data_IF_136688232369
#
_entry.id   IF_136688232369
#
_cell.length_a   1.000
_cell.length_b   1.000
_cell.length_c   1.000
_cell.angle_alpha   90.00
_cell.angle_beta   90.00
_cell.angle_gamma   90.00
#
_symmetry.space_group_name_H-M   'P 1'
#
loop_
_entity.id
_entity.type
_entity.pdbx_description
1 polymer ?
#
# COMPACT_ATOMS: atom_id res chain seq x y z
N UNK A 1 -15.98 -10.43 1.26
CA UNK A 1 -14.99 -9.56 2.49
C UNK A 1 -14.73 -8.29 1.93
N UNK A 2 -15.13 -7.33 3.55
CA UNK A 2 -14.80 -6.00 2.80
C UNK A 2 -13.45 -5.73 3.42
N UNK A 3 -12.80 -4.63 2.29
CA UNK A 3 -11.29 -4.03 2.79
C UNK A 3 -11.50 -2.74 3.02
N UNK A 4 -10.64 -2.33 3.42
CA UNK A 4 -10.04 -0.47 3.34
C UNK A 4 -8.88 -0.34 3.06
N UNK A 5 -8.94 1.25 2.76
CA UNK A 5 -7.15 1.29 2.01
C UNK A 5 -6.08 1.08 2.90
N UNK A 6 -5.31 1.25 2.21
CA UNK A 6 -3.83 0.86 2.25
C UNK A 6 -3.37 2.17 3.57
N UNK A 7 -2.62 1.84 4.43
CA UNK A 7 -2.36 3.01 5.63
C UNK A 7 -1.06 2.56 5.93
N UNK A 8 0.09 3.33 6.08
CA UNK A 8 1.12 3.42 6.46
C UNK A 8 1.65 4.51 6.84
N UNK A 9 2.86 4.09 7.68
CA UNK A 9 3.39 5.38 9.11
C UNK A 9 4.93 5.69 8.52
N UNK A 10 5.17 6.90 8.24
CA UNK A 10 6.31 7.57 7.51
C UNK A 10 7.22 7.07 8.48
N UNK A 11 8.48 5.45 7.65
CA UNK A 11 9.73 5.20 8.98
C UNK A 11 10.29 5.75 9.58
N UNK A 12 10.48 7.09 9.61
CA UNK A 12 11.57 8.58 10.21
C UNK A 12 10.91 8.89 11.66
N UNK A 13 9.27 9.54 10.93
CA UNK A 13 8.63 10.58 11.98
C UNK A 13 7.75 9.61 12.52
N UNK A 14 7.16 8.35 12.03
CA UNK A 14 5.37 7.64 12.64
C UNK A 14 4.51 9.03 11.97
N UNK A 15 4.67 9.63 11.39
CA UNK A 15 3.15 10.39 11.01
C UNK A 15 2.53 9.71 10.10
N UNK A 16 1.27 9.55 9.80
CA UNK A 16 0.31 9.18 9.16
C UNK A 16 0.26 9.47 7.82
N UNK A 17 0.46 11.05 8.20
CA UNK A 17 0.34 11.99 6.76
C UNK A 17 1.46 11.82 5.89
N UNK A 18 0.72 10.23 4.64
CA UNK A 18 1.82 10.13 3.49
C UNK A 18 0.81 10.18 2.52
N UNK A 19 1.62 10.76 1.26
CA UNK A 19 0.90 10.45 0.16
C UNK A 19 1.54 10.09 -0.86
N UNK A 20 1.25 9.41 -1.89
CA UNK A 20 1.79 9.11 -2.99
C UNK A 20 1.92 10.22 -4.00
N UNK A 21 3.08 10.24 -4.43
CA UNK A 21 3.63 11.52 -5.32
C UNK A 21 4.12 10.62 -6.82
N UNK A 22 3.84 9.57 -7.10
CA UNK A 22 4.22 9.54 -8.79
C UNK A 22 3.46 9.30 -9.59
N UNK A 23 3.26 9.88 -10.81
CA UNK A 23 2.49 9.51 -11.83
C UNK A 23 1.93 7.84 -11.35
N UNK A 24 0.55 7.47 -11.68
CA UNK A 24 0.53 6.46 -11.60
C UNK A 24 1.37 5.13 -12.74
N UNK A 25 1.98 4.27 -11.85
CA UNK A 25 2.96 3.41 -12.71
C UNK A 25 4.24 3.78 -13.48
N UNK A 26 4.37 5.12 -12.91
CA UNK A 26 5.89 5.19 -13.02
C UNK A 26 7.29 5.18 -11.58
N UNK A 27 6.32 4.86 -10.52
CA UNK A 27 7.05 4.50 -9.29
C UNK A 27 6.12 4.24 -8.07
N UNK A 28 6.36 3.57 -7.23
CA UNK A 28 5.76 3.47 -5.85
C UNK A 28 6.23 4.26 -4.77
N UNK A 29 7.03 5.61 -4.78
CA UNK A 29 7.14 6.67 -4.75
C UNK A 29 6.14 7.16 -3.45
N UNK A 30 6.40 7.25 -2.01
CA UNK A 30 5.10 7.90 -1.15
C UNK A 30 6.35 9.49 -0.64
N UNK A 31 5.94 10.22 0.00
CA UNK A 31 5.88 10.90 0.73
C UNK A 31 5.36 11.58 2.08
N UNK A 32 6.26 12.05 2.72
CA UNK A 32 5.43 12.48 4.43
C UNK A 32 5.11 13.90 4.26
N UNK A 33 3.96 13.92 4.43
CA UNK A 33 3.82 15.58 4.61
C UNK A 33 4.40 16.36 5.69
N UNK A 34 4.43 15.70 6.98
CA UNK A 34 5.35 16.44 8.03
C UNK A 34 6.85 16.29 8.29
N UNK A 35 7.67 15.40 7.62
CA UNK A 35 9.04 15.49 7.77
C UNK A 35 9.50 15.96 6.08
N UNK A 36 8.77 15.58 4.76
CA UNK A 36 9.50 15.56 3.74
C UNK A 36 10.12 13.97 3.28
N UNK A 37 10.11 13.20 4.67
CA UNK A 37 10.73 11.86 3.99
C UNK A 37 10.04 10.81 2.68
N UNK A 38 11.03 10.80 1.79
CA UNK A 38 10.69 9.35 0.53
C UNK A 38 10.67 8.26 1.13
N UNK A 39 10.01 7.49 0.69
CA UNK A 39 9.89 5.77 0.71
C UNK A 39 9.18 5.60 -0.32
N UNK A 40 9.47 4.04 -0.62
CA UNK A 40 8.73 3.52 -1.29
C UNK A 40 8.47 2.07 -0.66
N UNK A 41 6.87 1.43 -1.12
CA UNK A 41 6.30 0.27 -0.24
C UNK A 41 6.68 -0.91 -1.46
N UNK A 42 7.30 -2.00 -0.55
CA UNK A 42 7.52 -3.15 -1.68
C UNK A 42 6.90 -4.22 -0.72
N UNK A 43 5.67 -5.27 -2.06
CA UNK A 43 5.10 -6.19 -1.19
C UNK A 43 6.09 -7.54 -1.34
N UNK A 44 6.03 -8.15 -0.64
CA UNK A 44 6.20 -10.00 -0.68
C UNK A 44 4.85 -10.61 -0.25
N UNK A 45 4.72 -11.78 -1.33
CA UNK A 45 3.42 -12.90 -0.79
C UNK A 45 4.06 -13.85 0.23
N UNK A 46 3.01 -13.77 1.11
CA UNK A 46 2.64 -14.99 2.11
C UNK A 46 2.38 -16.56 1.53
N UNK A 47 2.15 -16.96 0.51
CA UNK A 47 1.74 -17.82 -0.31
C UNK A 47 0.12 -18.32 0.20
N UNK A 48 -0.35 -17.07 0.57
CA UNK A 48 -2.18 -17.39 0.90
C UNK A 48 -2.55 -16.44 0.18
N UNK A 49 -3.68 -17.47 -0.08
CA UNK A 49 -4.80 -16.79 -1.33
C UNK A 49 -6.51 -16.72 -0.40
N UNK A 50 -6.83 -15.25 -0.62
CA UNK A 50 -8.29 -15.13 0.28
C UNK A 50 -9.48 -15.04 -1.24
N UNK A 51 -10.64 -15.78 -1.00
CA UNK A 51 -11.50 -15.53 -1.91
C UNK A 51 -12.27 -14.04 -1.71
N UNK A 52 -13.29 -13.92 -2.42
CA UNK A 52 -14.34 -12.69 -2.55
C UNK A 52 -13.77 -11.45 -2.29
N UNK A 53 -12.61 -11.26 -2.06
CA UNK A 53 -11.87 -9.94 -1.78
C UNK A 53 -12.16 -8.74 -2.42
N UNK A 54 -13.13 -7.81 -1.64
CA UNK A 54 -14.20 -6.58 -2.04
C UNK A 54 -12.98 -5.42 -2.31
N UNK A 55 -12.70 -4.63 -3.22
CA UNK A 55 -12.48 -3.15 -2.79
C UNK A 55 -13.03 -2.67 -1.83
N UNK A 56 -12.42 -1.58 -1.13
CA UNK A 56 -13.12 -0.43 -0.55
C UNK A 56 -14.50 0.20 -1.58
N UNK A 57 -15.11 0.57 -1.11
CA UNK A 57 -16.40 1.61 -1.43
C UNK A 57 -16.35 2.68 -0.22
N UNK A 58 -15.77 4.08 -0.52
CA UNK A 58 -15.06 4.46 -2.03
C UNK A 58 -14.05 4.11 -2.38
N UNK A 59 -13.35 3.50 -3.29
CA UNK A 59 -12.13 3.35 -3.80
C UNK A 59 -11.17 4.58 -3.11
N UNK A 60 -10.04 4.26 -3.50
CA UNK A 60 -8.81 5.38 -2.58
C UNK A 60 -9.02 6.40 -3.82
N UNK A 61 -8.63 7.41 -3.32
CA UNK A 61 -7.90 8.97 -4.16
C UNK A 61 -6.48 8.34 -4.90
N UNK A 62 -6.37 9.42 -5.92
CA UNK A 62 -4.86 9.05 -6.26
C UNK A 62 -3.52 9.40 -5.70
N UNK A 63 -4.07 9.86 -4.54
CA UNK A 63 -2.88 10.43 -3.66
C UNK A 63 -2.60 9.40 -2.28
N UNK A 64 -4.12 9.08 -1.96
CA UNK A 64 -3.66 7.81 -0.67
C UNK A 64 -2.01 6.66 -1.73
N UNK A 65 -1.81 6.17 0.01
CA UNK A 65 -1.12 5.13 -0.09
C UNK A 65 -1.36 3.94 -0.84
N UNK A 66 -0.69 3.39 -1.50
CA UNK A 66 -1.05 2.12 -2.43
C UNK A 66 0.62 1.85 -2.68
N UNK A 67 0.28 0.13 -3.22
CA UNK A 67 1.56 -0.88 -2.95
C UNK A 67 1.06 -1.75 -4.34
N UNK A 68 2.47 -1.65 -5.10
CA UNK A 68 2.47 -3.00 -6.42
C UNK A 68 1.97 -4.32 -5.66
N UNK A 69 1.13 -5.51 -6.26
CA UNK A 69 1.24 -7.12 -5.36
C UNK A 69 2.06 -7.56 -6.00
N UNK A 70 3.10 -7.86 -5.34
CA UNK A 70 4.36 -8.79 -5.78
C UNK A 70 3.74 -10.59 -5.99
N UNK A 71 2.12 -10.64 -6.69
CA UNK A 71 1.63 -11.80 -7.36
C UNK A 71 1.69 -11.58 -8.63
N UNK A 72 1.22 -10.66 -8.80
CA UNK A 72 -0.16 -10.31 -10.26
C UNK A 72 0.51 -8.56 -10.84
N UNK A 73 1.51 -8.01 -10.15
CA UNK A 73 1.50 -6.64 -9.50
C UNK A 73 0.68 -5.27 -10.55
N UNK A 74 -1.06 -6.17 -10.01
CA UNK A 74 -2.21 -5.47 -9.68
C UNK A 74 -2.03 -4.20 -8.51
N UNK A 75 -2.29 -2.84 -8.61
CA UNK A 75 -1.98 -2.16 -7.50
C UNK A 75 -3.68 -1.84 -6.90
N UNK A 76 -4.42 -3.17 -6.84
CA UNK A 76 -5.43 -2.97 -6.24
C UNK A 76 -5.11 -4.37 -4.83
N UNK A 77 -4.58 -3.59 -4.13
CA UNK A 77 -3.95 -3.80 -2.72
C UNK A 77 -4.76 -3.02 -1.81
N UNK A 78 -4.94 -3.29 -0.51
CA UNK A 78 -5.65 -3.00 0.40
C UNK A 78 -5.62 -3.94 1.94
N UNK A 79 -5.96 -3.07 2.56
CA UNK A 79 -6.17 -3.91 4.34
C UNK A 79 -7.41 -4.83 4.78
N UNK A 80 -7.11 -5.46 4.99
CA UNK A 80 -8.37 -6.55 5.81
C UNK A 80 -8.86 -5.77 6.78
N UNK A 81 -10.01 -6.28 7.43
CA UNK A 81 -10.21 -5.64 9.08
C UNK A 81 -9.58 -5.84 10.24
N UNK A 82 -8.80 -6.91 9.96
CA UNK A 82 -7.57 -7.62 10.84
C UNK A 82 -6.13 -6.97 10.44
N UNK A 83 -5.87 -5.73 9.66
CA UNK A 83 -4.55 -5.19 9.03
C UNK A 83 -3.44 -6.30 8.40
N UNK A 84 -4.72 -7.16 7.81
CA UNK A 84 -3.23 -8.40 6.96
C UNK A 84 -3.69 -6.88 5.75
N UNK A 85 -2.67 -7.48 4.95
CA UNK A 85 -2.15 -6.76 3.53
C UNK A 85 -3.07 -7.80 2.38
N UNK A 86 -3.68 -7.58 1.30
CA UNK A 86 -4.22 -7.95 0.48
C UNK A 86 -4.62 -8.03 -0.96
N UNK A 87 -4.50 -8.63 -1.87
CA UNK A 87 -4.75 -8.32 -2.71
C UNK A 87 -6.48 -8.81 -3.00
N UNK A 88 -6.83 -7.31 -4.15
CA UNK A 88 -8.42 -7.62 -4.64
C UNK A 88 -8.13 -8.34 -5.83
N UNK A 89 -7.95 -8.40 -6.31
CA UNK A 89 -7.27 -8.61 -7.99
C UNK A 89 -7.13 -10.20 -8.05
N UNK A 90 -6.55 -10.86 -7.40
CA UNK A 90 -5.09 -11.97 -7.21
C UNK A 90 -6.04 -12.67 -6.09
N UNK A 91 -6.56 -11.95 -4.92
CA UNK A 91 -6.71 -12.52 -3.40
C UNK A 91 -5.34 -12.63 -2.23
N UNK A 92 -3.98 -12.75 -3.31
CA UNK A 92 -3.25 -12.59 -2.15
C UNK A 92 -2.51 -12.03 -1.05
N UNK A 93 -2.80 -12.62 0.10
CA UNK A 93 -2.19 -12.05 0.98
C UNK A 93 -0.75 -11.83 1.06
N UNK A 94 -0.45 -10.33 1.30
CA UNK A 94 1.03 -9.79 1.27
C UNK A 94 1.67 -9.54 2.49
N UNK A 95 3.07 -9.14 2.81
CA UNK A 95 3.70 -8.51 3.64
C UNK A 95 4.49 -7.28 3.06
N UNK A 96 4.04 -6.31 3.66
CA UNK A 96 4.25 -4.99 3.37
C UNK A 96 6.20 -4.75 4.28
N UNK A 97 6.88 -4.14 3.11
CA UNK A 97 8.44 -3.67 3.22
C UNK A 97 8.73 -2.45 3.41
N UNK A 98 9.10 -1.28 3.26
CA UNK A 98 9.74 0.24 3.21
C UNK A 98 11.17 0.16 3.05
N UNK A 99 11.17 0.65 1.46
CA UNK A 99 12.06 0.80 0.77
C UNK A 99 12.39 1.84 0.96
N UNK A 100 13.79 1.94 -0.13
CA UNK A 100 14.09 3.29 -0.46
C UNK A 100 14.01 4.62 0.38
N UNK A 101 13.93 4.17 1.37
CA UNK A 101 14.30 5.89 2.47
C UNK A 101 15.10 6.59 1.98
N UNK A 102 14.87 8.07 2.16
CA UNK A 102 15.75 9.19 1.49
C UNK A 102 14.95 10.14 2.64
N UNK A 103 15.77 10.35 3.75
CA UNK A 103 15.53 11.64 4.91
C UNK A 103 14.75 13.01 4.08
N UNK A 104 13.85 13.34 4.89
CA UNK A 104 13.44 14.95 4.21
C UNK A 104 14.40 16.22 4.33
#
# INVERSE_FOLDING_TARGET
MKTRKLEMACPICGSADVFYSCTPNCCYNHVCGDCGTTFEPLTKTRGVTLRDVAPPDPLPEAADPTAACAKCDSIAVYLTEDNSLVCADCGSILDLEITEVAPG
#
